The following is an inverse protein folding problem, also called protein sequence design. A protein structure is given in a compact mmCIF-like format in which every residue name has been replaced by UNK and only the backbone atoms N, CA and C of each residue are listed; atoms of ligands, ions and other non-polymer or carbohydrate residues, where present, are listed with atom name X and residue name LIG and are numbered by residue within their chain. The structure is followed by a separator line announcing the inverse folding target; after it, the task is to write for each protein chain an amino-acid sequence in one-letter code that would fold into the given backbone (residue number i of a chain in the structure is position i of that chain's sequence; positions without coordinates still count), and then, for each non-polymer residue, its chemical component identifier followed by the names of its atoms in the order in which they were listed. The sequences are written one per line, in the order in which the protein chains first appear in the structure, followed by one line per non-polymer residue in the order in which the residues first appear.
data_IF_231506785707
#
_entry.id   IF_231506785707
#
_cell.length_a   1.000
_cell.length_b   1.000
_cell.length_c   1.000
_cell.angle_alpha   90.00
_cell.angle_beta   90.00
_cell.angle_gamma   90.00
#
_symmetry.space_group_name_H-M   'P 1'
#
loop_
_entity.id
_entity.type
_entity.pdbx_description
1 polymer ?
#
# COMPACT_ATOMS: atom_id res chain seq x y z
N UNK A 1 14.98 -4.69 -6.91
CA UNK A 1 14.56 -5.98 -6.01
C UNK A 1 13.92 -5.53 -5.05
N UNK A 2 13.39 -4.10 -5.14
CA UNK A 2 12.31 -3.76 -4.23
C UNK A 2 10.51 -3.81 -4.64
N UNK A 3 10.48 -4.35 -5.85
CA UNK A 3 9.15 -4.64 -6.28
C UNK A 3 8.38 -5.86 -5.48
N UNK A 4 9.11 -7.00 -5.08
CA UNK A 4 8.93 -8.25 -4.58
C UNK A 4 8.62 -7.98 -2.95
N UNK A 5 8.68 -6.88 -2.40
CA UNK A 5 8.60 -6.35 -1.19
C UNK A 5 7.05 -5.73 -0.84
N UNK A 6 6.85 -4.85 -2.19
CA UNK A 6 5.34 -3.87 -1.73
C UNK A 6 4.58 -5.38 -2.26
N UNK A 7 4.65 -6.20 -2.70
CA UNK A 7 3.44 -7.39 -3.13
C UNK A 7 3.37 -7.96 -1.64
N UNK A 8 4.24 -8.06 -1.11
CA UNK A 8 4.33 -8.85 -0.03
C UNK A 8 3.02 -7.65 1.39
N UNK A 9 3.05 -6.99 1.20
CA UNK A 9 2.46 -5.93 1.49
C UNK A 9 0.92 -6.29 1.95
N UNK A 10 0.03 -6.23 3.30
CA UNK A 10 -1.60 -6.47 2.79
C UNK A 10 -2.01 -5.22 2.46
N UNK A 11 -2.67 -5.31 0.93
CA UNK A 11 -3.74 -4.28 0.72
C UNK A 11 -5.58 -4.72 0.70
N UNK A 12 -5.94 -3.93 1.30
CA UNK A 12 -7.27 -3.84 1.06
C UNK A 12 -8.10 -2.88 0.30
N UNK A 13 -9.53 -3.08 -0.32
CA UNK A 13 -9.54 -2.25 -1.33
C UNK A 13 -11.35 -2.25 -0.83
N UNK A 14 -11.96 -1.02 -0.81
CA UNK A 14 -13.32 -1.00 -0.23
C UNK A 14 -13.90 0.33 -0.71
N UNK A 15 -15.53 0.26 -0.85
CA UNK A 15 -15.98 1.13 -1.50
C UNK A 15 -16.57 2.13 -0.22
N UNK A 16 -16.38 3.40 -0.31
CA UNK A 16 -16.74 4.47 0.33
C UNK A 16 -17.37 5.00 0.05
N UNK A 17 -18.83 5.27 0.96
CA UNK A 17 -20.04 5.67 0.22
C UNK A 17 -19.82 7.36 0.57
N UNK A 18 -19.28 7.83 1.67
CA UNK A 18 -18.93 9.21 1.78
C UNK A 18 -17.83 10.32 0.37
N UNK A 19 -16.76 9.18 -0.17
CA UNK A 19 -15.96 9.84 -1.13
C UNK A 19 -17.06 10.05 -2.32
N UNK A 20 -17.49 8.29 -2.53
CA UNK A 20 -18.02 7.85 -3.59
C UNK A 20 -17.05 6.95 -4.69
N UNK A 21 -16.56 6.69 -4.47
CA UNK A 21 -15.34 6.00 -4.98
C UNK A 21 -14.67 4.67 -3.79
N UNK A 22 -13.76 3.72 -4.96
CA UNK A 22 -12.90 3.05 -4.28
C UNK A 22 -12.04 3.45 -3.16
N UNK A 23 -11.76 3.37 -2.07
CA UNK A 23 -10.58 3.51 -1.43
C UNK A 23 -9.63 1.68 -0.71
N UNK A 24 -8.61 2.30 -1.98
CA UNK A 24 -7.31 1.27 -1.47
C UNK A 24 -6.50 1.77 -0.19
N UNK A 25 -6.46 0.70 0.87
CA UNK A 25 -5.02 0.87 1.63
C UNK A 25 -4.38 -0.05 1.69
N UNK A 26 -2.71 -0.06 2.83
CA UNK A 26 -1.87 -0.75 2.55
C UNK A 26 -2.13 -0.87 4.27
N UNK A 27 -2.04 -1.89 5.02
CA UNK A 27 -1.87 -1.90 6.33
C UNK A 27 -0.71 -1.53 7.26
N UNK A 28 0.41 -1.78 6.34
CA UNK A 28 2.23 -1.26 7.08
C UNK A 28 2.34 0.11 6.78
N UNK A 29 1.48 0.95 5.75
CA UNK A 29 1.68 2.16 5.54
C UNK A 29 -0.40 2.76 6.03
N UNK A 30 -0.53 2.86 7.43
CA UNK A 30 -1.80 3.34 7.43
C UNK A 30 -2.17 4.70 7.10
N UNK A 31 -1.12 5.55 6.57
CA UNK A 31 -1.14 6.38 5.98
C UNK A 31 -1.28 6.94 5.03
N UNK A 32 -1.14 5.84 3.91
CA UNK A 32 -1.38 5.85 2.82
C UNK A 32 -2.29 4.91 2.08
N UNK A 33 -3.69 6.00 1.54
CA UNK A 33 -4.44 5.51 0.88
C UNK A 33 -4.49 6.09 -0.83
N UNK A 34 -5.59 5.28 -1.32
CA UNK A 34 -5.36 5.73 -2.75
C UNK A 34 -7.22 5.38 -3.11
N UNK A 35 -7.70 6.42 -3.83
CA UNK A 35 -9.05 6.73 -4.34
C UNK A 35 -9.55 6.76 -5.84
N UNK A 36 -10.21 6.02 -6.41
CA UNK A 36 -10.45 6.01 -7.95
C UNK A 36 -11.81 5.14 -7.71
N UNK A 37 -12.74 5.75 -8.81
CA UNK A 37 -13.94 5.54 -9.58
C UNK A 37 -14.10 4.25 -9.68
N UNK A 38 -12.67 3.54 -10.20
CA UNK A 38 -12.41 1.77 -10.33
C UNK A 38 -11.77 1.42 -9.28
N UNK A 39 -11.90 0.04 -8.67
CA UNK A 39 -11.64 -0.49 -8.02
C UNK A 39 -10.84 -1.20 -8.46
N UNK A 40 -10.04 -1.38 -9.19
CA UNK A 40 -9.03 -1.47 -10.27
C UNK A 40 -7.67 -1.10 -10.28
N UNK A 41 -8.32 0.54 -10.47
CA UNK A 41 -7.09 1.36 -10.34
C UNK A 41 -7.04 1.98 -9.25
N UNK A 42 -7.72 1.96 -8.37
CA UNK A 42 -7.60 2.55 -7.03
C UNK A 42 -6.32 1.36 -6.68
N UNK A 43 -6.23 -0.14 -6.73
CA UNK A 43 -5.56 -0.54 -6.07
C UNK A 43 -4.04 -0.47 -6.53
N UNK A 44 -3.72 -0.55 -8.26
CA UNK A 44 -3.09 -0.45 -8.92
C UNK A 44 -2.16 0.91 -8.50
N UNK A 45 -2.90 2.12 -8.75
CA UNK A 45 -2.41 3.33 -7.91
C UNK A 45 -1.58 3.44 -6.81
N UNK A 46 -2.58 2.51 -5.57
CA UNK A 46 -1.45 2.56 -4.12
C UNK A 46 -0.39 2.10 -4.36
N UNK A 47 -0.35 0.64 -5.26
CA UNK A 47 0.36 -0.51 -5.25
C UNK A 47 1.86 0.18 -5.58
N UNK A 48 1.64 1.37 -6.78
CA UNK A 48 2.55 2.11 -7.18
C UNK A 48 2.84 2.88 -6.35
N UNK A 49 1.80 3.88 -5.77
CA UNK A 49 2.28 4.53 -4.96
C UNK A 49 3.48 4.24 -3.61
N UNK A 50 3.32 3.07 -3.25
CA UNK A 50 4.05 2.54 -2.17
C UNK A 50 5.18 1.83 -2.80
N UNK A 51 5.32 1.64 -3.72
CA UNK A 51 6.78 1.26 -4.32
C UNK A 51 7.37 2.47 -4.82
N UNK A 52 7.21 3.40 -4.78
CA UNK A 52 7.54 4.81 -4.79
C UNK A 52 8.39 5.51 -3.31
N UNK A 53 7.07 4.70 -2.75
CA UNK A 53 7.25 5.61 -1.01
C UNK A 53 8.72 4.46 -0.41
N UNK A 54 8.91 3.38 -0.84
CA UNK A 54 9.84 2.46 -0.53
C UNK A 54 11.13 2.69 -0.86
N UNK A 55 11.05 3.21 -2.50
CA UNK A 55 12.44 3.71 -3.25
C UNK A 55 13.18 4.63 -2.59
N UNK A 56 11.96 5.69 -1.89
CA UNK A 56 12.76 7.00 -0.90
C UNK A 56 12.75 6.78 -0.10
N UNK A 57 12.31 5.82 0.73
CA UNK A 57 12.76 5.31 2.09
C UNK A 57 14.05 4.72 1.63
N UNK A 58 14.44 3.66 0.95
CA UNK A 58 15.84 3.59 0.66
C UNK A 58 17.10 4.52 0.39
N UNK A 59 16.38 5.67 -0.04
CA UNK A 59 16.82 6.89 -0.49
C UNK A 59 17.35 7.65 0.79
N UNK A 60 16.56 7.48 1.04
CA UNK A 60 16.29 8.85 2.84
C UNK A 60 16.95 7.77 4.05
N UNK A 61 17.50 6.63 4.31
CA UNK A 61 18.31 5.44 4.74
C UNK A 61 16.77 4.85 5.69
N UNK A 62 15.23 5.13 5.56
CA UNK A 62 14.32 5.34 6.56
C UNK A 62 14.50 3.76 6.65
N UNK A 63 13.76 3.62 7.83
CA UNK A 63 13.40 1.95 8.21
C UNK A 63 12.16 1.65 7.38
N UNK A 64 12.35 0.75 6.33
CA UNK A 64 11.04 -0.51 5.54
C UNK A 64 10.13 -1.09 6.72
N UNK A 65 8.91 -0.94 6.77
CA UNK A 65 8.11 -1.74 7.54
C UNK A 65 8.22 -2.63 6.84
N UNK A 66 8.44 -4.39 7.88
CA UNK A 66 8.03 -5.43 8.15
C UNK A 66 6.59 -6.35 7.62
N UNK A 67 6.23 -6.52 6.08
CA UNK A 67 5.09 -7.36 5.83
C UNK A 67 4.22 -8.06 7.25
N UNK A 68 3.18 -7.02 7.43
CA UNK A 68 2.28 -8.31 8.54
C UNK A 68 2.15 -9.32 8.29
N UNK A 69 2.30 -9.96 7.41
CA UNK A 69 2.41 -11.72 7.24
C UNK A 69 3.66 -12.28 7.57
N UNK A 70 4.67 -11.74 7.98
CA UNK A 70 5.64 -11.82 7.96
C UNK A 70 6.13 -11.48 9.87
N UNK A 71 5.34 -10.13 10.27
CA UNK A 71 5.32 -9.77 11.76
C UNK A 71 4.60 -11.35 12.33
N UNK A 72 3.42 -11.38 12.11
CA UNK A 72 2.69 -12.38 12.48
C UNK A 72 2.85 -13.59 12.16
N UNK A 73 4.37 -13.87 13.14
CA UNK A 73 4.25 -15.54 13.79
C UNK A 73 4.37 -16.23 14.42
N UNK A 74 3.14 -17.06 14.89
CA UNK A 74 3.09 -17.47 16.23
C UNK A 74 4.25 -18.11 17.09
#
# INVERSE_FOLDING_TARGET
MTERLSDKYTYQTFWSEEDGEYVSTVAEFPSLSWLDEDAQRSSAGLRKLVAEVIADMQQTGEPIPQPFGQRVAP
#
